data_IF_704556089142
#
_entry.id   IF_704556089142
#
_cell.length_a   1.000
_cell.length_b   1.000
_cell.length_c   1.000
_cell.angle_alpha   90.00
_cell.angle_beta   90.00
_cell.angle_gamma   90.00
#
_symmetry.space_group_name_H-M   'P 1'
#
loop_
_entity.id
_entity.type
_entity.pdbx_description
1 polymer ?
#
# COMPACT_ATOMS: atom_id res chain seq x y z
N UNK A 1 10.77 13.21 14.12
CA UNK A 1 11.96 13.10 12.56
C UNK A 1 12.09 14.37 12.45
N UNK A 2 10.85 15.38 12.11
CA UNK A 2 10.63 16.66 11.05
C UNK A 2 11.48 17.95 11.79
N UNK A 3 11.23 17.51 12.76
CA UNK A 3 11.83 18.36 14.21
C UNK A 3 13.77 18.28 13.86
N UNK A 4 13.87 16.96 13.82
CA UNK A 4 15.57 16.78 13.69
C UNK A 4 16.12 17.18 12.02
N UNK A 5 15.03 16.96 11.43
CA UNK A 5 14.98 17.93 9.87
C UNK A 5 15.62 19.23 9.44
N UNK A 6 14.51 19.59 10.44
CA UNK A 6 14.38 21.42 10.53
C UNK A 6 16.15 22.08 11.20
N UNK A 7 15.99 21.59 12.18
CA UNK A 7 17.23 22.04 12.91
C UNK A 7 18.28 21.25 12.83
N UNK A 8 18.72 20.59 11.82
CA UNK A 8 19.63 19.60 11.23
C UNK A 8 20.15 18.40 12.65
N UNK A 9 19.53 18.09 12.99
CA UNK A 9 20.06 17.42 14.21
C UNK A 9 20.71 16.15 14.14
N UNK A 10 21.49 15.28 14.39
CA UNK A 10 22.04 14.44 14.30
C UNK A 10 21.17 12.80 14.27
N UNK A 11 20.55 12.49 13.67
CA UNK A 11 19.84 11.24 13.93
C UNK A 11 20.96 9.95 14.44
N UNK A 12 20.26 9.16 15.46
CA UNK A 12 20.74 8.51 16.12
C UNK A 12 19.88 7.12 16.08
N UNK A 13 20.30 5.96 15.62
CA UNK A 13 19.85 4.72 15.88
C UNK A 13 20.35 3.61 16.95
N UNK A 14 19.77 3.86 17.62
CA UNK A 14 20.09 2.71 19.00
C UNK A 14 19.74 1.47 18.61
N UNK A 15 18.84 0.91 17.51
CA UNK A 15 18.05 -0.35 17.89
C UNK A 15 19.10 -1.33 16.98
N UNK A 16 19.40 -2.65 17.04
CA UNK A 16 19.30 -3.32 16.39
C UNK A 16 18.06 -3.84 15.66
N UNK A 17 18.00 -4.85 14.42
CA UNK A 17 16.72 -5.24 13.49
C UNK A 17 15.71 -6.27 14.60
N UNK A 18 16.41 -7.05 15.63
CA UNK A 18 15.77 -7.69 16.56
C UNK A 18 15.48 -6.84 18.00
N UNK A 19 15.41 -5.53 18.04
CA UNK A 19 15.13 -4.90 19.00
C UNK A 19 15.76 -5.10 20.16
N UNK A 20 17.08 -5.37 20.19
CA UNK A 20 17.96 -4.89 21.19
C UNK A 20 18.85 -3.62 20.56
N UNK A 21 19.58 -2.94 22.08
CA UNK A 21 20.07 -2.04 22.09
C UNK A 21 21.54 -2.19 21.02
N UNK A 22 22.08 -1.19 20.30
CA UNK A 22 23.23 -1.59 19.59
C UNK A 22 24.56 -0.50 20.43
N UNK A 23 25.85 -0.52 19.23
CA UNK A 23 26.55 0.43 19.76
C UNK A 23 26.91 1.50 20.05
N UNK A 24 25.72 1.98 19.97
CA UNK A 24 25.57 3.24 19.83
C UNK A 24 24.61 4.14 21.30
N UNK A 25 25.04 2.60 22.04
CA UNK A 25 24.60 3.40 23.73
C UNK A 25 25.49 3.20 24.69
N UNK A 26 25.29 3.59 25.91
CA UNK A 26 26.93 3.40 26.58
C UNK A 26 26.40 1.51 26.98
N UNK A 27 27.67 1.45 27.09
CA UNK A 27 28.16 0.15 27.25
C UNK A 27 27.51 -1.34 27.97
N UNK A 28 27.02 -0.98 28.88
CA UNK A 28 26.30 -1.26 30.22
C UNK A 28 24.57 -1.70 29.60
N UNK A 29 24.78 -0.93 28.62
CA UNK A 29 23.12 -1.26 27.71
C UNK A 29 23.20 -1.52 26.39
N UNK A 30 24.37 -2.68 25.72
CA UNK A 30 24.47 -2.90 24.66
C UNK A 30 24.07 -4.37 24.57
N UNK A 31 23.00 -4.94 24.06
CA UNK A 31 22.66 -5.73 23.65
C UNK A 31 21.64 -6.22 24.26
N UNK A 32 21.40 -5.46 25.31
CA UNK A 32 19.93 -5.76 26.02
C UNK A 32 18.59 -5.39 25.18
N UNK A 33 17.64 -6.49 25.69
CA UNK A 33 15.95 -6.33 24.94
C UNK A 33 15.63 -4.50 25.37
N UNK A 34 15.25 -3.80 24.39
CA UNK A 34 14.75 -2.46 24.58
C UNK A 34 13.65 -2.05 25.99
N UNK A 35 12.94 -3.45 26.51
CA UNK A 35 12.12 -3.15 27.37
C UNK A 35 12.63 -3.50 28.95
N UNK A 36 13.89 -3.86 28.62
CA UNK A 36 14.90 -4.11 29.95
C UNK A 36 15.65 -3.15 30.29
N UNK A 37 15.87 -2.49 29.06
CA UNK A 37 17.13 -1.45 28.72
C UNK A 37 15.98 -0.32 29.42
N UNK A 38 14.70 0.03 29.43
CA UNK A 38 14.05 0.85 29.95
C UNK A 38 14.05 0.82 31.54
N UNK A 39 13.90 -0.58 31.98
CA UNK A 39 13.86 -0.45 33.30
C UNK A 39 15.27 -0.06 34.04
N UNK A 40 16.66 -0.66 33.18
CA UNK A 40 17.80 -0.38 33.59
C UNK A 40 18.61 0.99 33.65
N UNK A 41 17.71 1.74 32.27
CA UNK A 41 18.14 3.00 32.55
C UNK A 41 17.65 4.28 33.56
N UNK A 42 16.17 3.93 34.02
CA UNK A 42 15.79 4.45 34.75
C UNK A 42 17.07 4.31 36.29
N UNK A 43 16.57 3.04 36.24
CA UNK A 43 18.00 2.41 37.41
C UNK A 43 19.36 3.24 37.65
N UNK A 44 20.14 3.64 36.60
CA UNK A 44 21.29 4.27 36.22
C UNK A 44 20.76 5.79 36.48
N UNK A 45 19.62 6.27 36.19
CA UNK A 45 19.59 7.52 35.96
C UNK A 45 19.31 7.98 37.66
N UNK A 46 18.57 7.49 38.53
CA UNK A 46 18.23 7.26 39.98
C UNK A 46 19.58 7.29 40.60
N UNK A 47 20.37 6.36 40.63
CA UNK A 47 21.43 5.81 40.83
C UNK A 47 22.89 7.50 40.82
N UNK A 48 22.47 8.04 39.14
CA UNK A 48 23.51 8.87 39.49
C UNK A 48 22.62 10.61 39.91
N UNK A 49 21.43 10.19 40.07
CA UNK A 49 20.92 11.83 40.42
C UNK A 49 20.30 12.20 39.96
N UNK A 50 19.66 11.88 38.57
CA UNK A 50 19.40 12.91 36.98
C UNK A 50 18.00 12.37 37.13
N UNK A 51 16.96 11.76 37.81
CA UNK A 51 16.05 11.37 37.82
C UNK A 51 14.98 12.15 38.74
N UNK A 52 14.67 13.12 38.04
CA UNK A 52 13.48 14.02 38.98
C UNK A 52 12.17 13.75 39.28
N UNK A 53 11.05 12.60 38.25
CA UNK A 53 10.23 12.19 38.74
C UNK A 53 9.70 11.18 37.23
N UNK A 54 8.81 10.23 37.48
CA UNK A 54 8.00 9.18 36.43
C UNK A 54 7.21 10.04 36.81
N UNK A 55 6.21 10.15 35.55
CA UNK A 55 4.73 10.22 35.82
C UNK A 55 3.90 9.06 34.44
N UNK A 56 2.94 8.39 35.08
CA UNK A 56 2.22 7.73 34.36
C UNK A 56 1.08 8.48 33.05
N UNK A 57 1.66 7.97 31.70
CA UNK A 57 0.73 8.85 30.84
C UNK A 57 0.10 7.63 29.86
N UNK A 58 -1.30 8.73 29.44
CA UNK A 58 -2.02 7.81 28.18
C UNK A 58 -1.24 7.90 26.91
N UNK A 59 -0.80 6.99 26.19
CA UNK A 59 0.16 7.04 25.36
C UNK A 59 -0.73 6.06 24.46
N UNK A 60 -0.74 6.32 22.64
CA UNK A 60 -0.93 5.44 21.95
C UNK A 60 0.08 4.75 20.97
N UNK A 61 0.13 3.10 21.57
CA UNK A 61 1.78 2.65 21.37
C UNK A 61 1.10 1.81 20.11
N UNK A 62 1.80 1.63 18.98
CA UNK A 62 1.98 1.30 17.59
C UNK A 62 1.92 -0.62 17.52
N UNK A 63 1.44 -0.78 17.20
CA UNK A 63 1.40 -2.61 17.28
C UNK A 63 1.51 -3.47 15.81
N UNK A 64 1.99 -4.58 15.74
CA UNK A 64 2.18 -4.61 14.16
C UNK A 64 0.90 -5.90 14.03
N UNK A 65 0.12 -5.52 13.31
CA UNK A 65 -0.87 -6.31 12.91
C UNK A 65 -1.34 -8.00 13.00
N UNK A 66 -0.06 -9.03 12.82
CA UNK A 66 0.23 -9.96 13.07
C UNK A 66 0.97 -10.23 13.89
N UNK A 67 2.18 -9.85 14.33
CA UNK A 67 2.63 -10.35 15.47
C UNK A 67 2.34 -9.54 16.88
N UNK A 68 1.46 -9.09 16.67
CA UNK A 68 0.70 -8.03 17.88
C UNK A 68 1.76 -7.68 18.75
N UNK A 69 3.02 -7.30 18.21
CA UNK A 69 4.19 -6.69 18.83
C UNK A 69 4.33 -5.26 18.60
N UNK A 70 4.61 -4.98 19.80
CA UNK A 70 5.44 -2.96 19.64
C UNK A 70 6.31 -2.97 18.79
N UNK A 71 5.78 -1.53 17.90
CA UNK A 71 6.91 -1.49 17.00
C UNK A 71 7.45 -0.42 17.22
N UNK A 72 9.00 -0.14 17.13
CA UNK A 72 9.94 0.74 17.55
C UNK A 72 10.44 1.48 15.73
N UNK A 73 10.52 2.85 15.82
CA UNK A 73 10.80 3.63 15.22
C UNK A 73 12.24 3.08 14.63
N UNK A 74 12.43 2.56 13.19
CA UNK A 74 14.30 2.16 13.22
C UNK A 74 14.37 2.75 11.78
N UNK A 75 15.58 3.76 11.97
CA UNK A 75 15.82 4.07 10.35
C UNK A 75 16.54 3.36 9.69
N UNK A 76 16.14 3.20 8.05
CA UNK A 76 16.74 2.17 7.20
C UNK A 76 16.47 2.54 6.18
N UNK A 77 17.72 2.50 5.38
CA UNK A 77 17.59 2.63 3.78
C UNK A 77 16.76 1.84 3.38
N UNK A 78 15.47 2.83 2.31
CA UNK A 78 14.52 2.03 1.53
C UNK A 78 14.57 2.88 0.09
N UNK A 79 13.60 1.79 -0.53
CA UNK A 79 13.02 2.85 -1.84
C UNK A 79 12.23 3.68 -2.10
N UNK A 80 12.35 4.76 -2.63
CA UNK A 80 11.00 5.64 -2.49
C UNK A 80 10.83 6.19 -4.18
N UNK A 81 9.17 5.95 -4.37
CA UNK A 81 9.32 6.61 -5.72
C UNK A 81 8.82 8.17 -5.25
N UNK A 82 9.11 9.04 -6.13
CA UNK A 82 8.74 10.52 -5.74
C UNK A 82 7.10 10.91 -6.19
N UNK A 83 6.16 10.51 -5.70
CA UNK A 83 4.92 10.58 -5.76
C UNK A 83 4.41 12.01 -6.12
N UNK A 84 5.15 13.13 -5.60
CA UNK A 84 4.65 14.07 -5.57
C UNK A 84 5.25 14.61 -7.61
N UNK A 85 5.98 13.91 -7.50
CA UNK A 85 6.27 14.61 -9.37
C UNK A 85 5.32 13.42 -9.61
N UNK A 86 4.96 12.09 -10.00
CA UNK A 86 4.09 11.23 -10.71
C UNK A 86 2.95 11.96 -10.43
N UNK A 87 2.31 12.47 -9.30
CA UNK A 87 0.85 13.19 -8.57
C UNK A 87 0.40 14.15 -10.14
N UNK A 88 1.40 15.00 -10.14
CA UNK A 88 1.08 16.40 -11.24
C UNK A 88 0.17 16.02 -12.35
N UNK A 89 0.78 15.03 -13.48
CA UNK A 89 0.18 14.69 -14.71
C UNK A 89 -1.18 14.11 -14.29
N UNK A 90 -1.24 13.40 -12.98
CA UNK A 90 -2.29 12.50 -12.88
C UNK A 90 -3.82 13.50 -12.28
N UNK A 91 -3.36 14.59 -11.51
CA UNK A 91 -4.35 15.26 -11.04
C UNK A 91 -4.35 16.52 -12.43
N UNK A 92 -3.52 16.47 -13.56
CA UNK A 92 -4.02 17.22 -14.58
C UNK A 92 -5.01 16.59 -15.27
N UNK A 93 -4.89 15.28 -15.13
CA UNK A 93 -5.92 14.40 -16.32
C UNK A 93 -7.30 14.71 -15.99
N UNK A 94 -7.68 14.32 -14.78
CA UNK A 94 -8.65 14.90 -14.23
C UNK A 94 -9.40 16.34 -13.67
N UNK A 95 -8.84 16.89 -13.68
CA UNK A 95 -8.94 18.29 -13.54
C UNK A 95 -9.43 18.67 -14.95
N UNK A 96 -8.74 18.09 -16.28
CA UNK A 96 -9.02 18.70 -17.86
C UNK A 96 -10.39 17.54 -17.78
N UNK A 97 -11.38 16.81 -17.21
CA UNK A 97 -12.04 15.53 -17.64
C UNK A 97 -11.97 14.69 -18.25
N UNK A 98 -10.35 14.41 -18.75
CA UNK A 98 -10.15 13.27 -19.59
C UNK A 98 -10.42 11.96 -18.08
N UNK A 99 -10.17 11.70 -17.61
CA UNK A 99 -10.88 10.98 -16.72
C UNK A 99 -11.94 11.62 -15.42
N UNK A 100 -13.22 10.71 -15.16
CA UNK A 100 -14.25 11.17 -14.73
C UNK A 100 -14.63 10.26 -13.66
N UNK A 101 -14.37 10.48 -12.15
CA UNK A 101 -15.32 10.06 -11.47
C UNK A 101 -16.81 9.83 -11.20
N UNK A 102 -17.57 8.64 -10.68
CA UNK A 102 -18.28 8.09 -10.89
C UNK A 102 -18.85 7.23 -9.63
N UNK A 103 -19.90 8.10 -8.92
CA UNK A 103 -20.14 9.58 -7.82
C UNK A 103 -19.01 10.49 -8.38
N UNK A 104 -19.80 11.54 -8.85
CA UNK A 104 -18.55 11.99 -9.01
C UNK A 104 -18.16 13.17 -7.16
N UNK A 105 -18.84 13.18 -6.57
CA UNK A 105 -18.11 13.18 -5.05
C UNK A 105 -16.87 12.47 -4.61
N UNK A 106 -16.11 11.49 -5.37
CA UNK A 106 -15.13 11.11 -4.95
C UNK A 106 -13.91 11.86 -6.04
N UNK A 107 -13.90 12.84 -6.43
CA UNK A 107 -13.28 13.53 -7.00
C UNK A 107 -12.74 14.43 -5.86
N UNK A 108 -13.55 15.15 -5.13
CA UNK A 108 -12.90 16.12 -4.21
C UNK A 108 -12.48 15.01 -3.12
N UNK A 109 -12.31 14.10 -2.80
CA UNK A 109 -11.56 12.84 -2.34
C UNK A 109 -9.90 12.58 -2.98
N UNK A 110 -10.19 12.16 -3.96
CA UNK A 110 -9.42 11.74 -4.80
C UNK A 110 -7.91 13.38 -4.76
N UNK A 111 -8.83 14.38 -5.49
CA UNK A 111 -7.70 15.76 -5.08
C UNK A 111 -7.26 16.24 -3.35
N UNK A 112 -8.41 15.90 -2.77
CA UNK A 112 -7.94 15.79 -1.11
C UNK A 112 -5.76 14.87 -1.01
N UNK A 113 -6.12 13.84 -1.32
CA UNK A 113 -5.10 12.82 -1.68
C UNK A 113 -4.17 12.98 -2.18
N UNK A 114 -4.62 13.62 -3.64
CA UNK A 114 -2.81 13.98 -4.67
C UNK A 114 -2.68 15.05 -4.00
N UNK A 115 -2.91 15.99 -3.77
CA UNK A 115 -2.77 17.40 -3.80
C UNK A 115 -1.57 17.10 -2.24
N UNK A 116 -1.95 16.64 -1.32
CA UNK A 116 -1.06 16.37 0.04
C UNK A 116 -0.49 14.67 0.02
N UNK A 117 0.08 14.49 -1.16
CA UNK A 117 0.90 13.12 -1.30
C UNK A 117 2.06 13.23 -1.26
N UNK A 118 2.46 12.13 -0.24
CA UNK A 118 4.10 11.88 0.33
C UNK A 118 4.75 10.48 -0.52
N UNK A 119 6.18 11.02 -0.72
CA UNK A 119 6.75 9.89 -1.02
C UNK A 119 6.51 8.95 -0.91
N UNK A 120 6.29 7.97 -1.49
CA UNK A 120 6.20 6.37 -1.55
C UNK A 120 6.97 5.41 -1.98
N UNK A 121 7.08 5.08 -0.07
CA UNK A 121 7.81 3.69 -0.20
C UNK A 121 7.51 2.78 -0.69
N UNK A 122 8.67 2.14 -1.51
CA UNK A 122 8.61 0.88 -3.01
C UNK A 122 9.20 -0.33 -1.87
N UNK A 123 9.82 -0.22 -1.52
CA UNK A 123 10.44 -1.69 -0.87
C UNK A 123 9.90 -2.12 0.52
N UNK A 124 9.90 -3.39 0.68
CA UNK A 124 9.47 -4.01 1.58
C UNK A 124 10.34 -5.44 2.29
N UNK A 125 10.41 -6.07 3.02
CA UNK A 125 11.10 -6.35 3.87
C UNK A 125 10.55 -7.57 4.54
N UNK A 126 9.78 -8.50 2.90
CA UNK A 126 8.96 -9.80 3.13
C UNK A 126 10.10 -10.55 2.18
N UNK A 127 9.59 -11.64 2.57
CA UNK A 127 10.27 -12.63 1.90
C UNK A 127 9.54 -13.59 0.83
N UNK A 128 8.06 -13.23 0.52
CA UNK A 128 7.75 -13.23 -0.64
C UNK A 128 7.58 -12.32 -1.43
N UNK A 129 7.46 -12.25 -3.12
CA UNK A 129 7.61 -11.05 -3.93
C UNK A 129 7.98 -10.43 -5.06
N UNK A 130 8.03 -9.61 -5.36
CA UNK A 130 8.91 -9.69 -6.71
C UNK A 130 10.20 -8.43 -6.37
N UNK A 131 11.41 -9.58 -6.25
CA UNK A 131 12.54 -8.31 -5.49
C UNK A 131 12.90 -7.17 -6.27
N UNK A 132 13.34 -6.16 -5.97
CA UNK A 132 13.49 -4.85 -6.31
C UNK A 132 15.11 -5.73 -7.49
N UNK A 133 15.37 -5.22 -8.51
CA UNK A 133 16.00 -5.75 -9.86
C UNK A 133 17.34 -4.81 -9.42
N UNK A 134 18.36 -4.37 -8.71
CA UNK A 134 18.90 -3.53 -7.70
C UNK A 134 20.06 -4.59 -7.44
N UNK A 135 21.13 -4.01 -7.53
CA UNK A 135 22.28 -4.31 -7.58
C UNK A 135 23.33 -3.69 -6.57
N UNK A 136 24.43 -4.12 -5.89
CA UNK A 136 25.33 -3.18 -5.35
C UNK A 136 26.56 -3.58 -5.24
N UNK A 137 27.25 -2.75 -5.90
CA UNK A 137 29.20 -2.56 -5.38
C UNK A 137 28.92 -2.70 -4.08
N UNK A 138 30.65 -2.99 -3.89
CA UNK A 138 30.79 -2.69 -2.31
C UNK A 138 30.80 -1.80 -1.98
N UNK A 139 31.37 -0.67 -2.69
CA UNK A 139 31.56 1.24 -2.83
C UNK A 139 29.81 1.82 -2.36
N UNK A 140 29.04 0.60 -2.47
CA UNK A 140 27.33 0.88 -2.46
C UNK A 140 26.97 1.77 -4.24
N UNK A 141 27.46 1.54 -4.96
CA UNK A 141 26.79 1.93 -6.27
C UNK A 141 26.13 1.12 -6.64
N UNK A 142 25.10 1.52 -7.19
CA UNK A 142 23.34 1.21 -7.85
C UNK A 142 23.61 0.80 -8.64
N UNK A 143 22.84 -0.52 -9.36
CA UNK A 143 23.06 -0.94 -10.89
C UNK A 143 21.67 -1.61 -10.77
N UNK A 144 20.64 -0.86 -11.59
CA UNK A 144 19.32 -1.49 -12.01
C UNK A 144 19.28 -1.92 -13.39
N UNK A 145 18.84 -3.34 -13.27
CA UNK A 145 19.01 -4.32 -14.68
C UNK A 145 17.84 -5.27 -14.47
N UNK A 146 17.47 -6.14 -15.49
CA UNK A 146 16.39 -6.73 -15.75
C UNK A 146 17.26 -8.12 -15.02
N UNK A 147 18.44 -8.22 -15.22
CA UNK A 147 18.85 -9.94 -14.82
C UNK A 147 19.98 -9.53 -14.30
N UNK A 148 20.67 -10.52 -13.22
CA UNK A 148 22.14 -10.59 -12.98
C UNK A 148 23.28 -10.28 -13.73
N UNK A 149 23.18 -10.89 -14.99
CA UNK A 149 24.40 -11.18 -15.92
C UNK A 149 24.20 -9.35 -16.76
N UNK A 150 23.04 -8.58 -16.56
CA UNK A 150 23.14 -7.30 -17.18
C UNK A 150 23.56 -6.70 -16.53
N UNK A 151 23.09 -6.65 -15.06
CA UNK A 151 23.85 -6.06 -13.85
C UNK A 151 24.95 -5.97 -13.82
N UNK A 152 26.07 -7.28 -14.44
CA UNK A 152 27.43 -7.08 -14.09
C UNK A 152 28.05 -6.30 -15.49
N UNK A 153 27.31 -6.97 -16.64
CA UNK A 153 27.42 -5.71 -17.67
C UNK A 153 27.78 -4.49 -17.63
N UNK A 154 26.93 -4.06 -16.90
CA UNK A 154 26.89 -2.43 -17.04
C UNK A 154 27.37 -2.49 -15.38
N UNK A 155 27.92 -2.71 -14.84
CA UNK A 155 29.14 -2.51 -13.59
C UNK A 155 30.43 -2.79 -13.93
N UNK A 156 31.03 -3.52 -14.83
CA UNK A 156 31.98 -3.68 -15.70
C UNK A 156 32.27 -2.89 -16.39
N UNK A 157 31.19 -2.09 -17.27
CA UNK A 157 31.78 -1.28 -18.01
C UNK A 157 31.66 0.67 -17.27
N UNK A 158 31.28 0.09 -16.20
CA UNK A 158 31.43 1.53 -14.50
C UNK A 158 32.42 1.54 -14.38
N UNK A 159 33.30 0.28 -14.36
CA UNK A 159 34.65 0.10 -13.45
C UNK A 159 35.47 -0.48 -14.16
N UNK A 160 35.15 -0.28 -15.41
CA UNK A 160 36.31 -0.85 -16.41
C UNK A 160 36.97 -2.11 -16.29
N UNK A 161 36.79 -2.98 -15.26
CA UNK A 161 36.58 -4.33 -14.63
C UNK A 161 35.38 -4.39 -13.98
N UNK A 162 35.82 -6.37 -13.66
CA UNK A 162 34.86 -7.08 -13.14
C UNK A 162 34.80 -6.56 -11.74
N UNK A 163 33.52 -6.71 -10.92
CA UNK A 163 33.19 -6.65 -9.72
C UNK A 163 32.01 -7.07 -9.49
N UNK A 164 32.24 -7.46 -8.02
CA UNK A 164 31.27 -8.03 -7.58
C UNK A 164 29.84 -7.76 -6.81
N UNK A 165 28.71 -8.25 -7.61
CA UNK A 165 27.67 -7.45 -7.14
C UNK A 165 26.69 -8.06 -6.30
N UNK A 166 25.94 -7.54 -5.16
CA UNK A 166 24.82 -7.98 -4.12
C UNK A 166 23.47 -7.62 -4.48
N UNK A 167 22.83 -8.22 -5.28
CA UNK A 167 21.32 -8.07 -5.43
C UNK A 167 20.32 -7.31 -3.99
N UNK A 168 19.72 -6.45 -4.05
CA UNK A 168 18.89 -6.19 -3.18
C UNK A 168 17.91 -7.56 -2.68
N UNK A 169 17.71 -7.43 -1.52
CA UNK A 169 17.31 -8.50 -0.57
C UNK A 169 15.40 -8.14 -0.40
N UNK A 170 15.11 -6.78 -0.61
CA UNK A 170 13.36 -6.43 -0.57
C UNK A 170 13.17 -6.81 -1.36
N UNK A 171 11.77 -6.46 -1.49
CA UNK A 171 10.70 -6.57 -2.68
C UNK A 171 9.62 -6.05 -2.90
N UNK A 172 9.48 -5.33 -4.13
CA UNK A 172 8.47 -4.50 -4.75
C UNK A 172 7.04 -4.41 -3.68
N UNK A 173 6.65 -3.04 -2.95
CA UNK A 173 5.45 -3.26 -2.56
C UNK A 173 4.50 -3.68 -3.68
N UNK A 174 3.30 -4.52 -3.02
CA UNK A 174 2.17 -5.40 -3.91
C UNK A 174 1.45 -4.11 -5.23
N UNK A 175 1.18 -2.34 -4.62
CA UNK A 175 0.79 -1.89 -5.01
C UNK A 175 1.69 -0.78 -6.08
N UNK A 176 2.49 -1.18 -6.25
CA UNK A 176 3.79 -0.86 -7.44
C UNK A 176 3.34 -1.55 -8.23
N UNK A 177 3.17 -3.14 -8.71
CA UNK A 177 2.96 -4.36 -9.62
C UNK A 177 1.58 -3.98 -9.55
N UNK A 178 0.67 -3.58 -9.24
CA UNK A 178 -0.89 -3.31 -9.41
C UNK A 178 -1.10 -2.25 -10.30
N UNK A 179 -0.28 -0.90 -9.85
CA UNK A 179 0.06 0.39 -10.71
C UNK A 179 -0.10 -0.31 -11.67
N UNK A 180 0.67 -1.07 -12.00
CA UNK A 180 0.92 -1.23 -13.82
C UNK A 180 0.30 -2.09 -14.47
N UNK A 181 -1.16 -2.86 -13.82
CA UNK A 181 -1.99 -3.49 -14.57
C UNK A 181 -2.63 -3.00 -15.23
N UNK A 182 -2.83 -1.46 -15.78
CA UNK A 182 -3.89 -1.41 -16.76
C UNK A 182 -2.65 -1.36 -18.23
N UNK A 183 -2.09 -1.33 -18.38
CA UNK A 183 -1.18 -1.82 -19.55
C UNK A 183 -0.23 -2.98 -19.62
N UNK A 184 0.35 -3.34 -17.84
CA UNK A 184 1.55 -4.54 -18.48
C UNK A 184 0.45 -5.51 -18.17
N UNK A 185 -0.82 -6.23 -18.21
CA UNK A 185 -1.47 -7.14 -18.90
C UNK A 185 -2.04 -7.00 -20.36
N UNK A 186 -1.42 -5.82 -21.00
CA UNK A 186 -1.90 -5.69 -22.69
C UNK A 186 -0.86 -5.73 -23.34
N UNK A 187 0.99 -6.11 -22.67
CA UNK A 187 1.44 -6.90 -23.04
C UNK A 187 2.98 -5.44 -23.31
N UNK A 188 2.54 -3.99 -22.61
CA UNK A 188 3.70 -3.49 -22.08
C UNK A 188 5.02 -3.99 -21.19
N UNK A 189 5.75 -3.57 -21.81
CA UNK A 189 6.55 -2.88 -22.98
C UNK A 189 6.50 -2.89 -24.20
N UNK A 190 6.35 -4.08 -24.70
CA UNK A 190 6.10 -4.46 -26.24
C UNK A 190 4.85 -3.41 -26.41
N UNK A 191 4.91 -3.55 -28.02
CA UNK A 191 4.39 -2.61 -28.97
C UNK A 191 2.45 -3.70 -29.34
N UNK A 192 1.78 -4.32 -28.79
CA UNK A 192 1.29 -5.31 -29.15
C UNK A 192 -0.14 -4.86 -29.22
N UNK A 193 -1.18 -5.37 -30.25
CA UNK A 193 -2.39 -5.17 -30.48
C UNK A 193 -3.26 -4.55 -29.47
N UNK A 194 -3.31 -5.31 -28.49
CA UNK A 194 -4.20 -5.51 -27.24
C UNK A 194 -3.41 -4.16 -26.60
N UNK A 195 -2.55 -3.33 -26.30
CA UNK A 195 -2.43 -2.22 -25.69
C UNK A 195 -2.36 -1.09 -26.84
N UNK A 196 -2.77 -1.53 -27.83
CA UNK A 196 -3.10 -0.41 -29.57
C UNK A 196 -4.44 -0.26 -29.07
N UNK A 197 -5.34 -1.64 -29.28
CA UNK A 197 -6.93 -1.11 -28.77
C UNK A 197 -7.43 -0.99 -27.62
N UNK A 198 -6.91 -1.58 -26.53
CA UNK A 198 -7.85 -1.36 -25.53
C UNK A 198 -6.95 -0.21 -24.12
N UNK A 199 -5.94 0.28 -24.43
CA UNK A 199 -5.67 1.13 -24.17
C UNK A 199 -5.56 2.71 -24.26
N UNK A 200 -6.17 3.73 -23.82
CA UNK A 200 -6.61 3.53 -22.18
C UNK A 200 -8.39 2.60 -22.29
N UNK A 201 -8.43 1.97 -21.41
CA UNK A 201 -10.01 1.26 -21.60
C UNK A 201 -10.81 2.18 -21.04
N UNK A 202 -12.13 2.03 -21.14
CA UNK A 202 -13.08 3.05 -21.14
C UNK A 202 -13.65 3.10 -19.67
N UNK A 203 -13.82 2.32 -18.78
CA UNK A 203 -14.12 1.95 -17.56
C UNK A 203 -13.34 1.57 -16.63
N UNK A 204 -12.98 1.64 -15.49
CA UNK A 204 -12.58 0.75 -14.14
C UNK A 204 -13.55 0.69 -12.81
N UNK A 205 -14.01 -0.43 -12.95
CA UNK A 205 -15.03 -0.46 -11.62
C UNK A 205 -13.96 -0.63 -10.32
N UNK A 206 -14.27 -0.32 -9.52
CA UNK A 206 -13.10 0.10 -8.37
C UNK A 206 -14.39 0.22 -6.82
N UNK A 207 -13.59 -0.11 -5.55
CA UNK A 207 -14.42 0.31 -4.36
C UNK A 207 -13.54 1.42 -4.14
N UNK A 208 -14.46 2.39 -2.68
CA UNK A 208 -13.55 3.98 -2.41
C UNK A 208 -12.50 3.54 -1.44
N UNK A 209 -12.37 2.15 -0.92
CA UNK A 209 -11.62 1.98 -0.18
C UNK A 209 -9.94 1.88 -0.44
N UNK A 210 -9.80 1.44 -1.81
CA UNK A 210 -8.70 2.00 -2.76
C UNK A 210 -8.68 2.31 -3.74
N UNK A 211 -8.88 3.76 -3.90
CA UNK A 211 -9.27 4.77 -4.76
C UNK A 211 -7.45 5.39 -4.71
N UNK A 212 -7.31 5.40 -3.72
CA UNK A 212 -5.51 6.12 -2.96
C UNK A 212 -4.67 5.11 -3.48
N UNK A 213 -5.28 3.83 -3.00
CA UNK A 213 -4.23 2.88 -3.36
C UNK A 213 -3.96 1.86 -4.55
N UNK A 214 -4.82 1.99 -5.36
CA UNK A 214 -4.93 1.48 -6.65
C UNK A 214 -5.08 2.66 -7.81
N UNK A 215 -6.52 3.06 -7.48
CA UNK A 215 -6.53 4.41 -9.17
C UNK A 215 -5.83 4.99 -8.95
N UNK A 216 -5.36 5.44 -8.10
CA UNK A 216 -4.81 7.15 -8.03
C UNK A 216 -2.64 6.67 -8.93
N UNK A 217 -2.38 5.52 -8.07
CA UNK A 217 -1.12 5.01 -8.15
C UNK A 217 -0.98 4.34 -9.85
N UNK A 218 -2.44 3.40 -10.40
CA UNK A 218 -2.48 3.21 -11.62
C UNK A 218 -2.49 4.71 -12.86
N UNK A 219 -3.06 5.79 -12.20
CA UNK A 219 -3.36 6.91 -13.09
C UNK A 219 -1.47 7.59 -12.92
N UNK A 220 -1.29 7.62 -11.94
CA UNK A 220 0.66 8.09 -11.59
C UNK A 220 1.18 7.61 -12.91
N UNK A 221 1.24 6.19 -12.69
CA UNK A 221 2.14 5.26 -13.38
C UNK A 221 2.18 5.10 -15.11
N UNK A 222 0.70 5.11 -15.33
CA UNK A 222 -0.20 5.30 -16.81
C UNK A 222 0.13 6.43 -17.29
N UNK A 223 -0.22 7.52 -16.70
CA UNK A 223 0.52 8.61 -16.83
C UNK A 223 2.15 8.94 -17.23
N UNK A 224 2.61 8.47 -16.73
CA UNK A 224 3.94 8.29 -16.51
C UNK A 224 4.92 7.65 -17.74
N UNK A 225 4.35 6.21 -17.82
CA UNK A 225 5.32 5.00 -18.75
C UNK A 225 4.28 5.46 -20.36
N UNK A 226 3.11 5.29 -19.98
CA UNK A 226 2.04 5.36 -21.27
C UNK A 226 1.56 6.91 -21.85
N UNK A 227 2.27 7.93 -21.24
CA UNK A 227 2.05 9.64 -21.14
C UNK A 227 0.46 10.28 -21.93
N UNK A 228 -0.11 8.79 -21.41
CA UNK A 228 -1.71 8.89 -21.51
C UNK A 228 -2.85 8.66 -20.35
N UNK A 229 -3.54 8.60 -20.15
CA UNK A 229 -4.48 7.98 -18.70
C UNK A 229 -5.23 6.82 -18.89
N UNK A 230 -4.60 5.84 -18.24
CA UNK A 230 -5.25 4.59 -18.04
C UNK A 230 -6.74 4.15 -18.26
N UNK A 231 -7.67 5.07 -17.77
CA UNK A 231 -8.74 4.80 -18.46
C UNK A 231 -10.00 6.34 -18.17
N UNK A 232 -11.32 6.17 -18.95
CA UNK A 232 -11.68 7.20 -18.66
C UNK A 232 -12.75 7.53 -17.97
N UNK A 233 -13.35 6.61 -17.13
CA UNK A 233 -14.18 6.25 -16.23
C UNK A 233 -14.04 5.61 -15.17
N UNK A 234 -14.12 5.94 -13.68
CA UNK A 234 -13.85 5.38 -12.74
C UNK A 234 -15.08 5.33 -12.08
N UNK A 235 -15.74 4.14 -12.14
CA UNK A 235 -17.08 3.58 -11.42
C UNK A 235 -16.37 3.26 -10.00
N UNK A 236 -16.85 4.18 -9.05
CA UNK A 236 -17.16 3.96 -7.62
C UNK A 236 -17.98 2.81 -7.04
N UNK A 237 -18.28 1.67 -6.70
CA UNK A 237 -19.02 0.55 -6.55
C UNK A 237 -19.45 0.57 -4.77
N UNK A 238 -20.57 0.59 -4.48
CA UNK A 238 -20.71 0.13 -2.86
C UNK A 238 -20.25 -1.13 -2.72
N UNK A 239 -19.29 -1.35 -0.73
CA UNK A 239 -19.22 -2.17 -0.37
C UNK A 239 -20.21 -2.91 0.18
N UNK A 240 -20.39 -4.14 -0.08
CA UNK A 240 -21.10 -5.24 0.69
C UNK A 240 -20.81 -5.46 2.38
N UNK A 241 -21.82 -5.29 3.16
CA UNK A 241 -21.53 -5.42 4.63
C UNK A 241 -22.49 -6.28 5.33
N UNK A 242 -22.38 -6.65 6.54
CA UNK A 242 -23.16 -7.65 7.08
C UNK A 242 -24.31 -6.89 7.41
N UNK A 243 -25.38 -7.30 8.26
CA UNK A 243 -26.77 -6.73 8.52
C UNK A 243 -26.45 -5.83 9.46
N UNK A 244 -25.44 -5.80 10.44
CA UNK A 244 -25.19 -4.73 11.20
C UNK A 244 -24.51 -3.44 10.66
N UNK A 245 -24.21 -3.93 9.33
CA UNK A 245 -23.02 -2.92 8.89
C UNK A 245 -21.62 -3.10 8.87
N UNK A 246 -21.27 -4.15 9.51
CA UNK A 246 -19.94 -3.95 9.73
C UNK A 246 -19.34 -4.68 8.80
N UNK A 247 -17.68 -4.14 8.27
CA UNK A 247 -16.84 -4.89 7.55
C UNK A 247 -16.82 -6.95 7.57
N UNK A 248 -17.07 -7.15 6.81
CA UNK A 248 -17.12 -8.76 6.76
C UNK A 248 -15.70 -9.49 6.69
N UNK A 249 -15.48 -10.83 7.39
CA UNK A 249 -14.03 -10.59 7.84
C UNK A 249 -14.17 -12.33 8.80
N UNK A 250 -12.96 -13.20 8.03
CA UNK A 250 -13.03 -14.28 8.44
C UNK A 250 -12.66 -14.58 9.76
N UNK A 251 -12.17 -13.71 10.53
CA UNK A 251 -11.62 -13.79 11.68
C UNK A 251 -12.49 -12.98 12.58
N UNK A 252 -13.68 -12.44 12.17
CA UNK A 252 -14.97 -12.18 12.93
C UNK A 252 -16.44 -13.11 12.84
N UNK A 253 -15.81 -14.17 11.67
CA UNK A 253 -17.63 -15.28 11.32
C UNK A 253 -18.46 -14.25 11.21
N UNK A 254 -18.72 -13.13 10.55
CA UNK A 254 -19.62 -12.58 9.99
C UNK A 254 -19.33 -12.52 8.21
N UNK A 255 -18.41 -13.51 7.92
CA UNK A 255 -18.51 -13.56 6.18
C UNK A 255 -19.70 -14.77 5.74
N UNK A 256 -20.92 -13.62 4.47
CA UNK A 256 -21.76 -14.55 4.12
C UNK A 256 -21.03 -14.96 2.35
N UNK A 257 -21.01 -16.16 2.16
CA UNK A 257 -20.52 -16.75 1.00
C UNK A 257 -22.02 -16.70 0.06
N UNK A 258 -21.50 -15.97 -0.93
CA UNK A 258 -22.62 -15.74 -2.02
C UNK A 258 -22.76 -17.13 -2.40
N UNK A 259 -22.08 -17.71 -2.47
CA UNK A 259 -22.30 -19.57 -3.25
C UNK A 259 -23.40 -20.26 -2.43
N UNK A 260 -23.29 -20.26 -0.76
CA UNK A 260 -24.59 -20.50 -0.15
C UNK A 260 -25.98 -20.02 0.22
N UNK A 261 -25.38 -18.39 -0.18
CA UNK A 261 -27.35 -17.76 -0.55
C UNK A 261 -27.39 -17.91 -1.94
N UNK A 262 -26.75 -18.27 -3.10
CA UNK A 262 -26.81 -18.70 -4.27
C UNK A 262 -27.91 -19.99 -3.85
N UNK A 263 -26.87 -21.16 -3.40
CA UNK A 263 -28.07 -22.40 -3.39
C UNK A 263 -29.16 -22.06 -2.80
N UNK A 264 -29.54 -21.33 -2.10
CA UNK A 264 -30.51 -21.25 -0.95
C UNK A 264 -31.59 -20.64 -1.53
N UNK A 265 -31.16 -19.55 -2.65
CA UNK A 265 -32.14 -18.03 -2.85
C UNK A 265 -32.55 -18.19 -4.54
N UNK A 266 -31.25 -19.04 -5.43
CA UNK A 266 -30.84 -18.33 -6.50
C UNK A 266 -29.96 -17.81 -6.81
N UNK A 267 -29.60 -17.64 -8.12
CA UNK A 267 -28.27 -16.68 -8.61
C UNK A 267 -29.23 -15.14 -8.77
N UNK A 268 -30.48 -15.28 -9.26
CA UNK A 268 -31.07 -14.01 -9.78
C UNK A 268 -31.69 -13.33 -8.53
N UNK A 269 -31.95 -13.70 -7.19
CA UNK A 269 -32.28 -13.42 -6.27
C UNK A 269 -31.36 -12.79 -5.75
N UNK A 270 -29.93 -12.84 -5.38
CA UNK A 270 -29.00 -12.15 -4.93
C UNK A 270 -28.28 -11.32 -5.89
N UNK A 271 -28.26 -11.38 -7.11
CA UNK A 271 -27.79 -10.63 -7.98
C UNK A 271 -28.78 -9.27 -7.91
N UNK A 272 -30.50 -9.77 -7.80
CA UNK A 272 -31.21 -8.15 -7.93
C UNK A 272 -31.30 -7.53 -6.38
N UNK A 273 -30.61 -8.49 -5.85
CA UNK A 273 -30.67 -7.84 -4.36
C UNK A 273 -29.64 -6.89 -4.34
N UNK A 274 -28.32 -7.18 -4.73
CA UNK A 274 -27.53 -6.51 -4.99
C UNK A 274 -27.61 -4.84 -5.38
N UNK A 275 -28.12 -5.11 -7.04
CA UNK A 275 -28.28 -4.13 -8.18
C UNK A 275 -29.38 -3.35 -6.78
N UNK A 276 -30.70 -3.52 -6.68
CA UNK A 276 -31.73 -3.06 -6.25
C UNK A 276 -30.97 -2.14 -4.56
N UNK A 277 -29.78 -2.87 -3.90
CA UNK A 277 -29.60 -1.93 -3.05
C UNK A 277 -28.24 -1.30 -3.16
N UNK A 278 -27.68 -1.32 -4.67
CA UNK A 278 -25.97 -0.81 -4.38
C UNK A 278 -26.66 0.98 -5.15
N UNK A 279 -27.02 1.51 -4.09
CA UNK A 279 -27.35 3.26 -4.44
C UNK A 279 -25.53 3.83 -4.71
N UNK A 280 -25.35 4.44 -5.66
CA UNK A 280 -23.88 5.31 -5.45
C UNK A 280 -23.52 5.89 -4.62
N UNK A 281 -22.35 5.51 -3.72
CA UNK A 281 -21.73 6.21 -2.69
C UNK A 281 -22.72 5.48 -1.46
N UNK A 282 -23.14 4.41 -1.74
CA UNK A 282 -23.45 3.78 -0.07
C UNK A 282 -23.75 2.31 0.45
N UNK A 283 -22.55 1.81 0.92
CA UNK A 283 -22.81 0.41 1.44
C UNK A 283 -23.86 -0.38 1.43
N UNK A 284 -23.71 -1.46 1.20
CA UNK A 284 -25.12 -2.70 0.92
C UNK A 284 -24.88 -3.49 2.07
N UNK A 285 -26.14 -3.06 3.14
CA UNK A 285 -26.15 -4.06 4.50
C UNK A 285 -26.65 -5.24 3.69
N UNK A 286 -26.08 -6.67 3.20
CA UNK A 286 -26.36 -7.59 3.10
C UNK A 286 -27.40 -8.33 4.06
N UNK A 287 -28.58 -8.88 4.41
CA UNK A 287 -29.41 -10.07 5.34
C UNK A 287 -29.99 -11.22 4.05
N UNK A 288 -30.17 -12.43 4.83
CA UNK A 288 -30.97 -13.44 3.92
C UNK A 288 -32.17 -13.60 3.77
N UNK A 289 -32.41 -12.83 4.11
CA UNK A 289 -34.44 -11.83 4.46
C UNK A 289 -34.48 -10.74 3.53
N UNK A 290 -33.06 -10.05 2.83
CA UNK A 290 -33.70 -9.53 1.95
C UNK A 290 -33.68 -9.73 0.51
N UNK A 291 -32.95 -11.13 0.61
CA UNK A 291 -32.84 -11.91 -0.84
C UNK A 291 -33.74 -12.72 -0.79
N UNK A 292 -34.83 -13.26 0.15
CA UNK A 292 -35.52 -14.24 0.35
C UNK A 292 -36.55 -13.30 -0.25
N UNK A 293 -36.74 -11.92 0.23
CA UNK A 293 -37.53 -11.10 -0.09
C UNK A 293 -37.76 -10.65 -1.88
N UNK A 294 -36.31 -10.05 -2.16
CA UNK A 294 -36.44 -10.18 -3.78
C UNK A 294 -36.89 -11.48 -4.65
N UNK A 295 -36.35 -12.70 -4.07
CA UNK A 295 -36.57 -13.89 -4.62
C UNK A 295 -38.37 -14.06 -4.84
N UNK A 296 -39.12 -13.68 -4.00
CA UNK A 296 -40.68 -13.56 -3.80
C UNK A 296 -40.60 -12.57 -5.07
N UNK A 297 -40.18 -12.00 -5.22
CA UNK A 297 -40.75 -10.50 -6.40
C UNK A 297 -40.41 -11.35 -7.38
N UNK A 298 -39.26 -11.80 -7.53
CA UNK A 298 -38.75 -12.50 -9.03
C UNK A 298 -39.74 -13.80 -9.25
N UNK A 299 -40.27 -14.44 -8.50
CA UNK A 299 -40.64 -15.53 -8.70
C UNK A 299 -42.53 -14.81 -8.94
N UNK A 300 -42.94 -13.65 -8.52
CA UNK A 300 -44.07 -12.98 -8.74
C UNK A 300 -44.15 -12.71 -10.37
N UNK A 301 -42.59 -12.25 -11.22
CA UNK A 301 -42.45 -11.64 -12.19
C UNK A 301 -42.67 -12.72 -13.27
N UNK A 302 -42.05 -14.12 -13.08
CA UNK A 302 -42.07 -15.31 -13.52
C UNK A 302 -43.70 -15.87 -13.58
#
# INVERSE_FOLDING_TARGET
>A
FEIGKRHKLKFINIFEKNGKLNNSVPEELIGIDRFEARIKIIKILKEKKLLEKIENIKNAVPYGDRSNSIIEPLLTEQWFADAKFLAKKAIQVVKKKKTNFFPNSWTKTYFQWMNNIQPWCISRQLWWGHRIPAWYSSDKKIFVAENEHEAKKIAKKYYKKNVELKRDDDVLDTWFSSALWPFATLGWPDKTYELKRFYPTSVLVTGFDIIFFWVARMMMMGNHFMKREPFKKVYVHALVRDEKGQKMSKSKGNVIDPLDIIKKYGADSLRFTLISMAAPGRDVKLSEDRVNGYRNFLNKIW
#
